data_IF_636302219550
#
_entry.id   IF_636302219550
#
_cell.length_a   1.000
_cell.length_b   1.000
_cell.length_c   1.000
_cell.angle_alpha   90.00
_cell.angle_beta   90.00
_cell.angle_gamma   90.00
#
_symmetry.space_group_name_H-M   'P 1'
#
loop_
_entity.id
_entity.type
_entity.pdbx_description
1 polymer ?
#
# COMPACT_ATOMS: atom_id res chain seq x y z
N UNK A 1 -9.16 17.86 -18.06
CA UNK A 1 -10.21 16.61 -17.22
C UNK A 1 -10.12 16.48 -16.18
N UNK A 2 -11.63 16.57 -15.50
CA UNK A 2 -11.45 16.14 -14.00
C UNK A 2 -10.61 14.77 -13.64
N UNK A 3 -9.76 14.38 -12.87
CA UNK A 3 -9.62 13.38 -12.55
C UNK A 3 -10.71 12.13 -11.48
N UNK A 4 -11.15 11.29 -12.08
CA UNK A 4 -12.21 10.67 -11.63
C UNK A 4 -11.98 9.86 -10.44
N UNK A 5 -12.90 9.91 -9.55
CA UNK A 5 -12.48 9.30 -8.00
C UNK A 5 -12.88 7.58 -8.11
N UNK A 6 -11.73 7.56 -8.18
CA UNK A 6 -11.44 5.50 -8.13
C UNK A 6 -10.23 5.31 -7.30
N UNK A 7 -10.16 4.97 -6.14
CA UNK A 7 -8.67 4.35 -5.14
C UNK A 7 -8.60 3.11 -6.15
N UNK A 8 -7.21 3.14 -6.14
CA UNK A 8 -6.86 1.76 -6.83
C UNK A 8 -6.08 1.60 -5.96
N UNK A 9 -5.24 1.57 -4.84
CA UNK A 9 -4.12 1.74 -3.81
C UNK A 9 -3.09 1.82 -4.37
N UNK A 10 -1.63 1.34 -3.95
CA UNK A 10 -0.16 1.49 -4.64
C UNK A 10 -0.25 0.56 -6.07
N UNK A 11 0.03 1.28 -6.74
CA UNK A 11 0.42 0.22 -7.98
C UNK A 11 1.85 0.12 -8.31
N UNK A 12 2.67 -0.74 -8.33
CA UNK A 12 3.87 -0.85 -8.69
C UNK A 12 4.15 -0.24 -10.21
N UNK A 13 5.45 0.80 -11.01
CA UNK A 13 5.39 0.68 -11.87
C UNK A 13 6.83 0.59 -12.49
N UNK A 14 7.94 0.73 -11.36
CA UNK A 14 9.77 1.09 -11.80
C UNK A 14 10.26 1.07 -10.54
N UNK A 15 11.44 -0.01 -10.35
CA UNK A 15 12.29 0.12 -9.33
C UNK A 15 12.96 1.51 -9.87
N UNK A 16 13.73 2.27 -8.22
CA UNK A 16 14.27 3.38 -8.14
C UNK A 16 15.41 3.43 -9.09
N UNK A 17 15.99 4.42 -9.87
CA UNK A 17 16.83 4.47 -10.72
C UNK A 17 16.55 3.77 -12.00
N UNK A 18 15.71 4.06 -12.12
CA UNK A 18 15.07 3.24 -13.68
C UNK A 18 15.59 2.23 -14.17
N UNK A 19 15.37 1.13 -13.07
CA UNK A 19 15.78 -0.09 -13.02
C UNK A 19 14.07 -0.70 -13.80
N UNK A 20 14.47 -1.74 -14.08
CA UNK A 20 12.90 -2.52 -14.90
C UNK A 20 12.47 -3.25 -13.65
N UNK A 21 10.96 -3.08 -13.48
CA UNK A 21 10.06 -3.64 -12.30
C UNK A 21 10.35 -5.17 -12.49
N UNK A 22 11.19 -5.72 -11.81
CA UNK A 22 11.09 -7.48 -11.82
C UNK A 22 9.71 -8.16 -10.68
N UNK A 23 8.76 -8.45 -10.80
CA UNK A 23 8.10 -8.96 -9.90
C UNK A 23 8.87 -10.12 -9.02
N UNK A 24 9.71 -9.40 -7.91
CA UNK A 24 9.95 -10.20 -7.54
C UNK A 24 9.49 -10.24 -5.84
N UNK A 25 8.16 -10.44 -6.18
CA UNK A 25 7.51 -10.60 -4.78
C UNK A 25 7.78 -11.41 -3.76
N UNK A 26 7.72 -11.37 -2.66
CA UNK A 26 8.13 -12.62 -1.49
C UNK A 26 6.58 -13.10 -0.86
N UNK A 27 6.90 -14.37 -0.64
CA UNK A 27 5.49 -14.74 -0.07
C UNK A 27 5.67 -14.68 1.22
N UNK A 28 4.56 -14.17 1.89
CA UNK A 28 3.70 -13.91 3.11
C UNK A 28 2.73 -15.06 3.74
N UNK A 29 2.24 -14.90 4.67
CA UNK A 29 0.65 -15.32 5.06
C UNK A 29 0.07 -15.09 6.02
N UNK A 30 -1.66 -14.35 5.32
CA UNK A 30 -2.24 -13.79 6.42
C UNK A 30 -3.28 -15.03 6.73
N UNK A 31 -3.31 -14.86 8.32
CA UNK A 31 -3.93 -15.79 9.12
C UNK A 31 -5.34 -15.46 9.42
N UNK A 32 -5.81 -16.79 9.21
CA UNK A 32 -7.30 -16.56 9.39
C UNK A 32 -8.21 -15.89 11.15
N UNK A 33 -7.08 -15.90 11.90
CA UNK A 33 -7.35 -15.03 13.20
C UNK A 33 -7.55 -12.99 12.64
N UNK A 34 -6.56 -12.80 11.34
CA UNK A 34 -7.46 -11.59 11.16
C UNK A 34 -8.30 -11.19 10.90
N UNK A 35 -9.13 -10.31 11.10
CA UNK A 35 -10.25 -9.95 10.69
C UNK A 35 -10.35 -8.76 9.39
N UNK A 36 -9.18 -8.13 8.94
CA UNK A 36 -8.95 -7.43 8.43
C UNK A 36 -8.81 -7.80 6.65
N UNK A 37 -9.94 -7.30 5.76
CA UNK A 37 -9.13 -7.66 3.93
C UNK A 37 -8.32 -6.95 3.63
N UNK A 38 -7.61 -7.83 3.13
CA UNK A 38 -6.67 -7.90 2.17
C UNK A 38 -6.70 -7.54 0.74
N UNK A 39 -6.65 -6.67 -0.07
CA UNK A 39 -6.52 -6.44 -1.56
C UNK A 39 -5.78 -5.78 -2.39
N UNK A 40 -5.60 -6.05 -3.13
CA UNK A 40 -4.26 -5.36 -4.44
C UNK A 40 -3.90 -4.61 -3.80
N UNK A 41 -3.05 -4.09 -3.85
CA UNK A 41 -2.23 -2.62 -4.16
C UNK A 41 -2.63 -2.02 -2.26
N UNK A 42 -2.69 -3.30 -1.38
CA UNK A 42 -2.92 -2.52 0.22
C UNK A 42 -1.36 -2.67 0.40
N UNK A 43 -1.34 -1.78 1.46
CA UNK A 43 -0.06 -1.67 2.27
C UNK A 43 -0.74 -2.65 3.57
N UNK A 44 0.73 -3.71 3.53
CA UNK A 44 0.81 -4.49 4.63
C UNK A 44 2.34 -4.22 5.56
N UNK A 45 2.17 -4.70 6.93
CA UNK A 45 2.84 -4.71 7.82
C UNK A 45 3.03 -6.32 8.22
N UNK A 46 4.44 -6.43 8.42
CA UNK A 46 4.52 -8.05 9.36
C UNK A 46 4.15 -7.84 11.02
N UNK A 47 3.35 -9.33 11.61
CA UNK A 47 2.71 -8.50 12.67
C UNK A 47 3.77 -9.65 13.56
N UNK A 48 5.33 -9.78 13.43
CA UNK A 48 6.07 -10.72 14.08
C UNK A 48 6.10 -11.94 14.60
N UNK A 49 4.52 -12.70 14.20
CA UNK A 49 4.57 -13.95 14.26
C UNK A 49 4.81 -15.06 13.09
N UNK A 50 4.95 -16.02 13.10
CA UNK A 50 5.36 -17.06 11.76
C UNK A 50 4.44 -18.00 11.79
N UNK A 51 3.85 -18.95 10.47
CA UNK A 51 3.36 -19.91 10.47
C UNK A 51 4.06 -21.20 10.87
N UNK A 52 3.81 -22.55 11.37
CA UNK A 52 4.14 -23.07 11.90
C UNK A 52 5.63 -24.48 10.09
N UNK A 53 5.18 -23.42 9.01
CA UNK A 53 6.18 -23.60 8.20
C UNK A 53 7.64 -22.98 8.19
N UNK A 54 7.20 -21.76 9.13
CA UNK A 54 8.35 -20.81 9.20
C UNK A 54 8.11 -19.33 8.16
N UNK A 55 6.75 -19.12 7.21
CA UNK A 55 6.19 -18.09 6.22
C UNK A 55 5.53 -17.01 7.52
N UNK A 56 5.90 -16.08 7.42
CA UNK A 56 5.97 -14.29 8.25
C UNK A 56 4.35 -14.42 7.69
N UNK A 57 3.84 -14.11 9.14
CA UNK A 57 2.64 -13.41 8.81
C UNK A 57 2.41 -11.79 8.58
N UNK A 58 1.60 -11.65 7.93
CA UNK A 58 1.19 -9.89 7.58
C UNK A 58 -0.11 -9.55 7.68
N UNK A 59 -0.64 -8.53 8.25
CA UNK A 59 -1.82 -7.98 8.21
C UNK A 59 -1.76 -6.82 7.24
N UNK A 60 -2.83 -6.28 7.00
CA UNK A 60 -3.11 -4.69 6.84
C UNK A 60 -2.74 -3.87 7.37
N UNK A 61 -1.78 -2.95 6.81
CA UNK A 61 -1.11 -1.82 7.57
C UNK A 61 -2.30 -0.35 8.04
N UNK A 62 -2.21 -0.30 9.64
CA UNK A 62 -2.83 0.88 9.45
C UNK A 62 -2.24 2.42 8.76
N UNK A 63 -3.32 2.57 8.82
CA UNK A 63 -3.07 4.46 8.13
C UNK A 63 -2.90 5.51 8.92
N UNK A 64 -1.76 6.63 8.97
CA UNK A 64 -1.19 7.37 10.01
C UNK A 64 0.23 7.08 10.47
N UNK A 65 0.81 7.96 11.02
CA UNK A 65 1.78 8.53 11.03
C UNK A 65 2.52 7.66 12.03
N UNK A 66 3.80 7.20 12.17
CA UNK A 66 4.17 6.12 13.04
C UNK A 66 4.08 4.56 12.37
N UNK A 67 2.98 4.23 11.29
CA UNK A 67 2.61 2.74 11.45
C UNK A 67 3.33 2.30 9.74
N UNK A 68 4.59 1.89 10.00
CA UNK A 68 5.69 1.45 9.47
C UNK A 68 4.86 0.47 8.31
N UNK A 69 5.54 0.36 6.88
CA UNK A 69 5.06 -0.46 6.42
C UNK A 69 5.88 -1.50 5.60
N UNK A 70 5.62 -2.47 5.72
CA UNK A 70 6.84 -3.56 5.34
C UNK A 70 6.78 -3.89 3.82
N UNK A 71 5.70 -3.49 2.80
CA UNK A 71 5.44 -3.89 1.82
C UNK A 71 4.38 -3.38 1.29
N UNK A 72 3.95 -3.70 -0.29
CA UNK A 72 2.74 -4.15 -0.73
C UNK A 72 2.16 -5.26 -1.69
N UNK A 73 0.66 -5.76 -1.33
CA UNK A 73 0.31 -6.38 -1.67
C UNK A 73 0.08 -7.14 -3.03
N UNK A 74 0.22 -8.11 -4.10
CA UNK A 74 0.70 -7.64 -5.28
C UNK A 74 -0.15 -8.93 -6.13
N UNK A 75 -0.29 -10.20 -5.02
CA UNK A 75 -0.81 -11.65 -5.03
C UNK A 75 -1.56 -11.65 -4.17
N UNK A 76 -2.66 -12.83 -4.34
CA UNK A 76 -3.03 -13.96 -3.30
C UNK A 76 -3.43 -15.02 -4.06
N UNK A 77 -2.97 -16.30 -3.15
CA UNK A 77 -3.46 -17.52 -3.26
C UNK A 77 -3.85 -18.07 -2.20
N UNK A 78 -5.17 -18.57 -2.20
CA UNK A 78 -5.97 -19.10 -0.91
C UNK A 78 -5.12 -20.36 -0.12
N UNK A 79 -4.63 -20.62 0.68
CA UNK A 79 -4.72 -22.01 1.18
C UNK A 79 -5.39 -22.93 1.29
N UNK A 80 -5.31 -23.75 0.58
CA UNK A 80 -6.35 -25.33 0.52
C UNK A 80 -7.60 -25.34 -0.04
N UNK A 81 -7.95 -24.21 -1.09
CA UNK A 81 -9.05 -23.44 -1.80
C UNK A 81 -8.31 -23.39 -3.79
N UNK A 82 -9.70 -23.96 -4.06
CA UNK A 82 -9.36 -24.09 -5.66
C UNK A 82 -10.14 -22.30 -6.27
N UNK A 83 -10.46 -22.10 -5.45
CA UNK A 83 -11.50 -20.38 -6.45
C UNK A 83 -10.61 -19.11 -5.54
N UNK A 84 -9.65 -18.09 -6.73
CA UNK A 84 -9.28 -17.43 -6.49
C UNK A 84 -9.88 -16.24 -6.65
N UNK A 85 -10.22 -15.75 -5.53
CA UNK A 85 -10.91 -14.01 -5.35
C UNK A 85 -10.00 -13.31 -5.86
N UNK A 86 -8.74 -13.07 -6.05
CA UNK A 86 -7.81 -11.90 -6.02
C UNK A 86 -7.67 -10.89 -4.89
N UNK A 87 -8.28 -11.01 -4.14
CA UNK A 87 -7.92 -10.75 -2.57
C UNK A 87 -8.30 -11.81 -1.62
N UNK A 88 -7.94 -11.21 -0.04
CA UNK A 88 -8.28 -12.39 0.97
C UNK A 88 -9.32 -11.13 1.72
N UNK A 89 -9.98 -12.75 1.46
CA UNK A 89 -11.28 -11.76 2.50
C UNK A 89 -11.10 -11.90 4.28
N UNK A 90 -12.03 -11.06 5.03
CA UNK A 90 -11.56 -11.25 6.42
C UNK A 90 -11.47 -12.36 7.29
N UNK A 91 -10.69 -13.23 8.15
CA UNK A 91 -10.87 -13.95 8.48
C UNK A 91 -10.51 -15.79 7.84
N UNK A 92 -9.67 -15.61 6.61
CA UNK A 92 -9.46 -16.62 5.46
C UNK A 92 -8.02 -16.78 5.63
N UNK A 93 -7.28 -18.12 5.88
CA UNK A 93 -5.60 -18.40 5.35
C UNK A 93 -5.65 -18.08 3.87
N UNK A 94 -4.73 -16.90 3.88
CA UNK A 94 -3.78 -16.67 2.31
C UNK A 94 -2.56 -16.61 2.07
N UNK A 95 -2.18 -17.17 1.37
CA UNK A 95 -0.81 -16.77 0.49
C UNK A 95 -0.91 -15.08 0.03
N UNK A 96 -0.06 -14.26 0.27
CA UNK A 96 0.02 -12.79 0.12
C UNK A 96 1.29 -12.84 -0.47
N UNK A 97 1.50 -12.40 -1.72
CA UNK A 97 2.76 -12.51 -2.46
C UNK A 97 3.59 -10.48 -2.23
N UNK A 98 4.06 -9.90 -1.34
CA UNK A 98 4.56 -9.06 -0.78
C UNK A 98 5.28 -8.17 -1.83
N UNK A 99 5.06 -7.13 -2.22
CA UNK A 99 6.59 -6.36 -2.79
C UNK A 99 6.81 -5.73 -1.52
N UNK A 100 7.98 -5.90 -1.32
CA UNK A 100 8.56 -5.53 -0.03
C UNK A 100 9.73 -4.90 0.01
N UNK A 101 10.09 -4.09 -1.44
CA UNK A 101 11.74 -3.65 -1.20
C UNK A 101 10.83 -2.21 -1.54
N UNK A 102 11.65 -1.72 -0.71
CA UNK A 102 11.40 0.10 0.11
C UNK A 102 11.63 0.73 -1.61
N UNK A 103 12.39 0.63 -2.38
CA UNK A 103 13.42 1.31 -3.80
C UNK A 103 11.84 1.13 -5.08
N UNK A 104 10.85 0.83 -4.40
CA UNK A 104 9.85 0.63 -5.80
C UNK A 104 9.39 2.03 -5.47
N UNK A 105 8.87 2.48 -6.98
CA UNK A 105 8.29 3.95 -7.03
C UNK A 105 6.09 2.89 -7.30
N UNK A 106 5.74 3.58 -6.46
CA UNK A 106 3.91 3.14 -6.96
C UNK A 106 3.54 4.17 -7.86
N UNK A 107 2.16 4.46 -8.00
CA UNK A 107 1.19 5.29 -8.10
C UNK A 107 -0.14 4.92 -7.53
N UNK A 108 -0.44 6.10 -6.85
CA UNK A 108 -1.83 6.34 -5.52
C UNK A 108 -2.37 7.74 -6.14
N UNK A 109 -3.53 7.67 -6.23
CA UNK A 109 -4.70 8.51 -5.97
C UNK A 109 -4.41 9.15 -4.26
N UNK A 110 -4.29 10.85 -4.37
CA UNK A 110 -5.04 11.27 -3.83
C UNK A 110 -6.57 11.55 -3.62
N UNK A 111 -6.69 11.86 -1.83
CA UNK A 111 -7.97 11.96 -1.43
C UNK A 111 -8.71 13.71 -1.82
N UNK A 112 -8.12 14.56 -1.82
CA UNK A 112 -8.13 15.72 -1.98
C UNK A 112 -9.05 16.24 -0.84
N UNK A 113 -9.45 15.88 0.08
CA UNK A 113 -9.99 16.06 1.61
C UNK A 113 -9.49 17.14 2.32
N UNK A 114 -8.24 17.20 2.23
CA UNK A 114 -7.39 18.18 2.98
C UNK A 114 -7.31 19.31 1.61
N UNK A 115 -7.36 19.46 0.39
CA UNK A 115 -7.73 20.56 -0.22
C UNK A 115 -6.74 19.33 -1.52
N UNK A 116 -6.55 19.47 -2.94
CA UNK A 116 -5.38 18.80 -3.59
C UNK A 116 -4.20 19.55 -3.52
N UNK A 117 -3.23 18.45 -4.03
CA UNK A 117 -1.84 18.42 -3.72
C UNK A 117 -1.48 18.87 -4.59
N UNK A 118 -0.19 20.18 -4.39
CA UNK A 118 -0.01 20.97 -5.56
C UNK A 118 1.69 20.56 -6.02
N UNK A 119 1.52 20.83 -7.28
CA UNK A 119 2.90 20.51 -8.15
C UNK A 119 4.42 20.20 -7.00
N UNK A 120 4.60 21.54 -6.57
CA UNK A 120 5.61 21.89 -5.63
C UNK A 120 5.60 21.39 -4.27
N UNK A 121 4.44 20.59 -3.97
CA UNK A 121 4.80 19.61 -2.96
C UNK A 121 5.48 18.26 -3.32
N UNK A 122 5.98 18.09 -4.59
CA UNK A 122 7.02 16.84 -4.62
C UNK A 122 7.84 16.64 -3.85
N UNK A 123 8.30 16.15 -3.45
CA UNK A 123 9.58 15.75 -1.97
C UNK A 123 9.27 15.61 -0.52
N UNK A 124 7.64 16.34 -0.48
CA UNK A 124 6.83 16.08 0.95
C UNK A 124 6.81 14.55 0.92
N UNK A 125 6.56 14.08 2.54
CA UNK A 125 6.12 12.80 3.02
C UNK A 125 4.68 13.12 3.61
N UNK A 126 4.30 11.84 3.52
CA UNK A 126 2.42 11.87 3.75
C UNK A 126 2.20 10.65 4.33
N UNK A 127 1.05 10.63 4.52
CA UNK A 127 0.27 9.27 5.31
C UNK A 127 -0.79 8.79 4.27
N UNK A 128 -0.89 7.31 4.43
CA UNK A 128 -1.89 7.07 3.80
C UNK A 128 -3.34 6.87 4.45
N UNK A 129 -4.29 7.23 3.93
CA UNK A 129 -6.20 6.97 4.51
C UNK A 129 -6.31 5.73 3.83
N UNK A 130 -7.44 5.15 4.25
CA UNK A 130 -8.61 4.43 3.89
C UNK A 130 -9.61 4.40 2.99
N UNK A 131 -9.98 4.91 1.88
CA UNK A 131 -11.68 5.06 2.00
C UNK A 131 -12.48 4.06 1.53
N UNK A 132 -13.48 4.18 0.50
CA UNK A 132 -14.14 2.89 0.44
C UNK A 132 -13.69 2.11 -1.08
N UNK A 133 -13.62 1.00 -0.19
CA UNK A 133 -12.95 -0.03 -1.67
C UNK A 133 -14.08 -0.32 -2.59
N UNK A 134 -13.82 -0.61 -3.85
CA UNK A 134 -14.43 -1.16 -5.11
C UNK A 134 -14.00 -2.49 -5.70
N UNK A 135 -14.49 -3.79 -4.92
CA UNK A 135 -13.96 -5.07 -5.48
C UNK A 135 -12.62 -5.34 -5.15
N UNK A 136 -11.55 -6.13 -5.96
CA UNK A 136 -10.66 -6.72 -5.74
C UNK A 136 -9.18 -5.25 -5.46
N UNK A 137 -9.66 -3.99 -5.29
CA UNK A 137 -8.43 -2.81 -5.15
C UNK A 137 -8.88 -2.17 -4.06
N UNK A 138 -7.56 -2.07 -3.48
CA UNK A 138 -7.54 -1.56 -2.35
C UNK A 138 -8.40 -0.48 -2.74
N UNK A 139 -8.81 0.28 -1.38
CA UNK A 139 -9.08 1.76 -0.90
C UNK A 139 -7.78 2.36 -0.81
N UNK A 140 -6.94 2.21 -0.72
CA UNK A 140 -6.07 3.42 0.00
C UNK A 140 -5.80 4.30 -0.78
N UNK A 141 -5.45 5.44 -0.17
CA UNK A 141 -5.23 6.78 -1.34
C UNK A 141 -4.18 8.01 0.19
N UNK A 142 -3.62 8.60 -1.33
CA UNK A 142 -2.67 9.61 -0.02
C UNK A 142 -3.82 10.47 0.69
N UNK A 143 -3.28 10.88 2.14
CA UNK A 143 -3.99 11.68 2.53
C UNK A 143 -3.12 13.23 2.87
N UNK A 144 -4.04 13.81 2.17
CA UNK A 144 -3.81 15.28 1.23
C UNK A 144 -4.01 15.97 2.55
N UNK A 145 -4.04 16.02 3.41
CA UNK A 145 -4.31 16.98 4.61
C UNK A 145 -3.15 16.47 5.79
N UNK A 146 -2.17 15.57 5.21
CA UNK A 146 -0.99 15.03 6.21
C UNK A 146 0.54 15.40 5.87
N UNK A 147 0.04 16.43 4.29
CA UNK A 147 1.44 16.63 3.90
C UNK A 147 2.69 17.33 4.38
N UNK A 148 3.76 16.80 4.75
CA UNK A 148 4.74 17.64 5.97
C UNK A 148 6.18 16.99 5.84
N UNK A 149 7.23 17.21 6.43
CA UNK A 149 8.30 17.09 6.30
C UNK A 149 8.36 15.86 7.85
N UNK A 150 7.10 15.10 8.13
CA UNK A 150 7.62 14.21 9.39
C UNK A 150 7.81 12.59 8.91
N UNK A 151 9.20 12.73 9.52
CA UNK A 151 9.88 11.24 9.31
C UNK A 151 9.02 9.90 9.14
N UNK A 152 8.12 9.71 10.15
CA UNK A 152 6.98 8.73 10.36
C UNK A 152 5.97 8.61 9.82
N UNK A 153 6.06 9.92 8.48
CA UNK A 153 4.80 9.78 7.66
C UNK A 153 5.10 8.15 6.63
N UNK A 154 4.18 7.52 5.73
CA UNK A 154 4.05 6.58 5.29
C UNK A 154 5.09 6.66 4.34
N UNK A 155 4.64 7.31 3.16
CA UNK A 155 4.93 7.40 2.24
C UNK A 155 5.60 8.97 1.65
N UNK A 156 6.70 9.00 0.47
CA UNK A 156 7.33 9.83 -0.04
C UNK A 156 6.58 10.43 -1.11
N UNK A 157 5.92 11.47 -1.55
CA UNK A 157 5.84 11.96 -3.04
C UNK A 157 6.95 11.77 -4.13
N UNK A 158 6.84 11.65 -5.17
CA UNK A 158 7.94 11.67 -6.06
C UNK A 158 8.22 12.55 -7.27
N UNK A 159 6.64 12.76 -7.02
CA UNK A 159 5.93 14.22 -8.05
C UNK A 159 4.69 13.25 -8.71
N UNK A 160 3.98 14.36 -9.78
CA UNK A 160 2.82 13.91 -10.56
C UNK A 160 3.00 12.79 -11.70
N UNK A 161 2.35 11.99 -12.11
CA UNK A 161 2.38 10.68 -12.51
C UNK A 161 1.78 11.52 -13.83
N UNK A 162 2.90 11.21 -14.69
CA UNK A 162 2.47 11.30 -16.72
C UNK A 162 1.45 10.39 -16.92
N UNK A 163 0.41 10.69 -17.15
CA UNK A 163 -0.78 9.74 -17.75
C UNK A 163 -1.40 10.60 -18.39
N UNK A 164 -2.31 10.33 -19.88
CA UNK A 164 -3.00 11.43 -20.71
C UNK A 164 -4.44 11.76 -19.65
N UNK A 165 -4.57 11.04 -18.78
CA UNK A 165 -5.88 11.28 -17.74
C UNK A 165 -5.85 11.49 -16.62
N UNK A 166 -4.34 12.39 -16.09
CA UNK A 166 -4.09 12.74 -14.99
C UNK A 166 -3.83 14.57 -15.27
N UNK A 167 -4.39 14.98 -14.50
CA UNK A 167 -4.06 16.66 -14.25
C UNK A 167 -3.60 16.90 -12.94
N UNK A 168 -3.27 17.91 -12.72
CA UNK A 168 -2.96 18.30 -11.18
C UNK A 168 -3.72 19.32 -10.67
N UNK A 169 -4.12 18.73 -9.62
CA UNK A 169 -5.27 19.11 -9.06
C UNK A 169 -6.30 18.12 -8.00
N UNK A 170 -7.77 18.34 -7.93
CA UNK A 170 -8.29 17.26 -7.29
C UNK A 170 -8.13 15.71 -7.89
N UNK A 171 -8.23 14.64 -6.70
CA UNK A 171 -8.20 13.11 -6.84
C UNK A 171 -6.94 12.73 -7.99
N UNK A 172 -5.66 13.80 -8.35
CA UNK A 172 -4.62 13.29 -8.90
C UNK A 172 -4.06 11.90 -8.32
N UNK A 173 -3.10 11.68 -9.32
CA UNK A 173 -2.68 10.50 -9.24
C UNK A 173 -0.80 10.88 -9.12
N UNK A 174 -0.73 10.33 -8.32
CA UNK A 174 0.82 10.88 -7.57
C UNK A 174 2.13 9.42 -8.29
N UNK A 175 3.26 9.75 -8.08
CA UNK A 175 4.11 9.13 -8.05
C UNK A 175 4.22 9.12 -6.45
N UNK A 176 4.50 7.84 -5.51
CA UNK A 176 5.26 7.99 -4.09
C UNK A 176 5.82 6.33 -4.13
N UNK A 177 6.93 6.78 -2.72
CA UNK A 177 7.80 5.51 -2.63
C UNK A 177 7.36 5.25 -1.38
N UNK A 178 7.60 4.14 -0.69
CA UNK A 178 7.66 3.95 0.85
C UNK A 178 8.98 4.46 1.89
N UNK A 179 8.71 5.60 2.53
CA UNK A 179 9.39 6.25 3.75
C UNK A 179 9.44 5.48 5.00
N UNK A 180 8.06 5.27 5.68
CA UNK A 180 8.68 4.74 6.78
C UNK A 180 8.39 3.51 6.68
N UNK A 181 9.38 2.46 6.43
CA UNK A 181 9.57 1.14 5.90
C UNK A 181 10.24 -0.28 7.18
N UNK A 182 9.14 -1.22 7.64
CA UNK A 182 9.73 -1.80 8.45
C UNK A 182 9.86 -3.39 8.16
N UNK A 183 11.17 -4.10 8.46
CA UNK A 183 11.02 -5.63 8.16
C UNK A 183 11.17 -6.66 9.88
N UNK A 184 10.66 -5.55 10.50
CA UNK A 184 10.16 -6.04 11.77
C UNK A 184 8.92 -5.43 12.30
N UNK A 185 8.34 -6.48 13.21
CA UNK A 185 6.65 -6.21 13.51
C UNK A 185 6.89 -4.70 13.91
N UNK A 186 5.73 -3.86 13.82
CA UNK A 186 5.26 -2.65 14.34
C UNK A 186 5.09 -2.61 15.65
N UNK A 187 5.48 -1.74 16.33
CA UNK A 187 4.35 -1.92 18.14
C UNK A 187 3.06 -1.46 17.84
N UNK A 188 2.03 -1.13 16.78
CA UNK A 188 1.22 -1.23 16.60
C UNK A 188 0.95 -2.33 15.78
N UNK A 189 1.18 -3.27 14.79
CA UNK A 189 1.11 -4.62 14.74
C UNK A 189 0.61 -5.70 16.09
N UNK A 190 -0.33 -6.20 16.44
CA UNK A 190 -0.99 -7.02 17.11
C UNK A 190 -0.62 -8.11 16.71
N UNK A 191 0.67 -8.76 17.46
CA UNK A 191 0.64 -10.35 17.17
C UNK A 191 -0.07 -11.12 17.39
N UNK A 192 -0.76 -11.88 15.75
CA UNK A 192 -1.82 -12.60 16.12
C UNK A 192 -0.96 -14.03 16.63
#
# INVERSE_FOLDING_TARGET
MANANAPFGLRPVRGAYSQPYSDAATVYSAAAADATVIRYGDPVTVTGAARADGTAIVTRSTAGTGNAITGVAVGFRPYGATEWLGYRPASTDYEVLVEDNPLIEFEMMEDSDGGALSVDQAGANVSIIFGTATGNRSAAMIDSSTVGTTVGLQLRLLGLAKRVDNEPGVNAVWRVRLNNVTTTPNGASTGI
#
